data_IF_212908085313
#
_entry.id   IF_212908085313
#
_cell.length_a   1.000
_cell.length_b   1.000
_cell.length_c   1.000
_cell.angle_alpha   90.00
_cell.angle_beta   90.00
_cell.angle_gamma   90.00
#
_symmetry.space_group_name_H-M   'P 1'
#
loop_
_entity.id
_entity.type
_entity.pdbx_description
1 polymer ?
#
# COMPACT_ATOMS: atom_id res chain seq x y z
N UNK A 1 56.92 -54.35 14.29
CA UNK A 1 55.69 -53.31 15.10
C UNK A 1 55.55 -51.85 14.60
N UNK A 2 54.06 -51.80 13.75
CA UNK A 2 53.95 -49.94 13.83
C UNK A 2 54.69 -49.06 13.70
N UNK A 3 54.45 -48.38 13.16
CA UNK A 3 53.78 -47.50 11.69
C UNK A 3 53.92 -46.38 11.13
N UNK A 4 53.98 -45.91 10.36
CA UNK A 4 53.34 -44.68 9.56
C UNK A 4 54.71 -43.17 9.12
N UNK A 5 54.97 -42.80 8.47
CA UNK A 5 54.24 -41.67 7.78
C UNK A 5 55.59 -40.56 8.13
N UNK A 6 55.98 -39.28 7.51
CA UNK A 6 55.36 -38.66 6.34
C UNK A 6 55.64 -37.71 5.45
N UNK A 7 55.02 -37.79 4.26
CA UNK A 7 55.70 -36.72 3.22
C UNK A 7 55.67 -35.68 3.77
N UNK A 8 56.63 -35.09 2.39
CA UNK A 8 57.31 -33.45 3.10
C UNK A 8 55.98 -33.12 2.25
N UNK A 9 55.58 -31.90 2.63
CA UNK A 9 54.54 -31.25 1.60
C UNK A 9 54.64 -30.05 2.05
N UNK A 10 55.27 -28.83 1.09
CA UNK A 10 55.93 -27.82 1.40
C UNK A 10 54.08 -26.58 1.95
N UNK A 11 54.75 -25.86 2.94
CA UNK A 11 53.94 -25.37 3.61
C UNK A 11 53.42 -23.71 2.44
N UNK A 12 52.21 -23.66 1.62
CA UNK A 12 51.81 -22.94 1.19
C UNK A 12 51.37 -21.96 2.09
N UNK A 13 51.41 -20.72 3.05
CA UNK A 13 50.59 -20.40 3.90
C UNK A 13 49.70 -19.00 2.65
N UNK A 14 48.60 -19.58 1.97
CA UNK A 14 47.49 -18.53 1.61
C UNK A 14 46.77 -18.55 3.10
N UNK A 15 46.98 -17.20 3.85
CA UNK A 15 46.44 -16.52 4.49
C UNK A 15 44.93 -16.02 3.76
N UNK A 16 43.56 -16.70 3.59
CA UNK A 16 42.98 -15.82 3.41
C UNK A 16 42.64 -15.15 4.21
N UNK A 17 42.19 -13.93 3.97
CA UNK A 17 41.23 -12.94 5.06
C UNK A 17 40.06 -13.19 4.75
N UNK A 18 39.77 -14.09 5.79
CA UNK A 18 37.91 -14.40 5.31
C UNK A 18 37.37 -13.06 5.93
N UNK A 19 36.77 -11.73 5.34
CA UNK A 19 36.38 -10.61 6.17
C UNK A 19 35.14 -11.05 6.11
N UNK A 20 34.24 -11.04 7.73
CA UNK A 20 33.23 -11.52 7.95
C UNK A 20 32.39 -10.05 7.42
N UNK A 21 31.59 -11.02 6.05
CA UNK A 21 30.56 -10.10 5.79
C UNK A 21 29.59 -10.22 6.61
N UNK A 22 29.48 -8.62 7.43
CA UNK A 22 28.42 -7.93 8.48
C UNK A 22 27.34 -8.47 6.94
N UNK A 23 26.44 -9.45 7.12
CA UNK A 23 25.08 -9.32 6.50
C UNK A 23 24.37 -8.17 7.62
N UNK A 24 24.51 -6.95 7.18
CA UNK A 24 23.55 -6.23 7.29
C UNK A 24 22.28 -6.70 6.66
N UNK A 25 21.12 -7.48 7.64
CA UNK A 25 20.16 -6.97 7.38
C UNK A 25 19.38 -5.91 7.38
N UNK A 26 19.63 -5.30 6.18
CA UNK A 26 18.73 -3.90 5.88
C UNK A 26 17.34 -4.32 7.23
N UNK A 27 16.77 -3.56 7.96
CA UNK A 27 15.61 -3.34 8.13
C UNK A 27 13.99 -3.87 7.30
N UNK A 28 13.69 -4.20 7.23
CA UNK A 28 12.68 -5.01 6.01
C UNK A 28 11.75 -3.42 6.47
N UNK A 29 11.80 -2.74 5.75
CA UNK A 29 11.38 -1.65 5.54
C UNK A 29 9.62 -2.29 4.86
N UNK A 30 9.23 -2.50 6.00
CA UNK A 30 7.38 -3.28 5.86
C UNK A 30 6.52 -1.84 5.10
N UNK A 31 6.67 -2.10 3.58
CA UNK A 31 5.86 -0.46 3.02
C UNK A 31 4.14 -1.05 3.32
N UNK A 32 3.53 0.09 3.13
CA UNK A 32 2.07 0.29 2.79
C UNK A 32 1.91 -0.59 1.82
N UNK A 33 2.42 -0.73 0.47
CA UNK A 33 2.45 -1.81 -0.59
C UNK A 33 2.33 -3.32 0.15
N UNK A 34 3.09 -3.55 1.41
CA UNK A 34 2.64 -4.91 1.79
C UNK A 34 1.05 -5.19 1.99
N UNK A 35 0.78 -4.12 3.02
CA UNK A 35 -0.61 -4.54 3.72
C UNK A 35 -1.74 -4.31 2.51
N UNK A 36 -1.34 -3.30 1.66
CA UNK A 36 -2.33 -3.26 0.76
C UNK A 36 -2.36 -4.49 -0.34
N UNK A 37 -1.77 -4.93 -0.08
CA UNK A 37 -1.36 -6.82 -1.02
C UNK A 37 -1.91 -7.64 -0.33
N UNK A 38 -2.02 -7.95 1.00
CA UNK A 38 -2.30 -8.33 2.16
C UNK A 38 -4.03 -7.60 2.14
N UNK A 39 -4.99 -7.53 2.05
CA UNK A 39 -5.85 -6.69 2.15
C UNK A 39 -6.77 -6.54 1.15
N UNK A 40 -6.07 -6.64 -0.16
CA UNK A 40 -6.39 -6.96 -1.35
C UNK A 40 -6.26 -8.60 -1.57
N UNK A 41 -5.74 -9.17 -1.09
CA UNK A 41 -6.11 -10.70 -1.23
C UNK A 41 -6.86 -10.91 -0.50
N UNK A 42 -7.09 -10.53 0.69
CA UNK A 42 -8.08 -11.06 1.64
C UNK A 42 -9.47 -10.55 1.12
N UNK A 43 -9.44 -9.49 0.05
CA UNK A 43 -11.05 -9.24 -0.66
C UNK A 43 -11.27 -9.91 -1.29
N UNK A 44 -10.22 -10.65 -2.51
CA UNK A 44 -10.48 -11.42 -3.42
C UNK A 44 -11.00 -13.27 -3.10
N UNK A 45 -10.21 -13.57 -1.54
CA UNK A 45 -10.41 -14.69 -1.23
C UNK A 45 -11.52 -14.85 -0.16
N UNK A 46 -12.16 -13.54 0.10
CA UNK A 46 -13.47 -13.57 0.84
C UNK A 46 -14.61 -13.22 -0.29
N UNK A 47 -14.59 -12.92 -1.34
CA UNK A 47 -15.48 -12.38 -2.49
C UNK A 47 -15.97 -13.12 -2.85
N UNK A 48 -17.70 -12.62 -3.34
CA UNK A 48 -18.66 -13.66 -4.13
C UNK A 48 -19.00 -12.82 -5.04
N UNK A 49 -19.30 -13.54 -5.95
CA UNK A 49 -20.08 -13.18 -7.09
C UNK A 49 -18.60 -12.30 -7.92
N UNK A 50 -17.73 -11.78 -7.49
CA UNK A 50 -16.67 -11.27 -8.36
C UNK A 50 -15.78 -12.03 -9.32
N UNK A 51 -15.86 -11.39 -11.03
CA UNK A 51 -14.68 -11.55 -11.24
C UNK A 51 -13.83 -10.84 -12.00
N UNK A 52 -12.95 -11.56 -12.87
CA UNK A 52 -11.99 -10.49 -13.81
C UNK A 52 -12.89 -10.01 -14.74
N UNK A 53 -12.44 -8.43 -14.72
CA UNK A 53 -13.18 -7.86 -15.43
C UNK A 53 -14.14 -7.03 -14.74
N UNK A 54 -14.98 -7.46 -13.62
CA UNK A 54 -15.59 -6.51 -13.02
C UNK A 54 -14.86 -5.20 -12.96
N UNK A 55 -15.68 -4.17 -12.58
CA UNK A 55 -15.60 -2.94 -12.49
C UNK A 55 -15.51 -2.11 -11.00
N UNK A 56 -14.20 -1.62 -10.88
CA UNK A 56 -14.37 -1.75 -8.83
C UNK A 56 -13.94 0.03 -8.69
N UNK A 57 -14.56 0.29 -8.05
CA UNK A 57 -14.10 1.77 -7.43
C UNK A 57 -13.52 1.72 -6.31
N UNK A 58 -12.38 2.45 -5.54
CA UNK A 58 -11.62 2.18 -4.18
C UNK A 58 -11.49 3.67 -4.13
N UNK A 59 -12.43 4.05 -2.98
CA UNK A 59 -12.57 5.02 -2.28
C UNK A 59 -11.34 5.10 -0.75
N UNK A 60 -10.84 5.81 -0.63
CA UNK A 60 -9.66 6.54 0.41
C UNK A 60 -10.62 5.88 2.13
N UNK A 61 -9.74 5.29 2.47
CA UNK A 61 -10.19 4.58 3.63
C UNK A 61 -10.17 5.80 4.90
N UNK A 62 -11.55 5.93 5.78
CA UNK A 62 -11.62 7.12 6.50
C UNK A 62 -11.92 6.70 7.92
N UNK A 63 -11.25 7.73 8.86
CA UNK A 63 -11.46 7.43 10.12
C UNK A 63 -12.71 7.38 10.35
N UNK A 64 -12.84 6.59 11.50
CA UNK A 64 -14.06 5.72 11.83
C UNK A 64 -14.38 6.63 12.84
N UNK A 65 -13.32 7.87 13.82
CA UNK A 65 -13.48 8.24 14.70
C UNK A 65 -14.46 9.64 14.33
N UNK A 66 -13.46 10.15 13.43
CA UNK A 66 -14.32 11.94 12.85
C UNK A 66 -15.42 11.59 12.34
N UNK A 67 -16.02 10.19 12.41
CA UNK A 67 -17.83 10.36 11.18
C UNK A 67 -17.56 10.17 10.48
N UNK A 68 -16.27 9.44 9.74
CA UNK A 68 -16.24 8.99 8.47
C UNK A 68 -16.25 10.44 7.68
N UNK A 69 -15.85 11.13 7.94
CA UNK A 69 -15.52 12.37 7.07
C UNK A 69 -14.19 13.19 6.57
N UNK A 70 -13.19 12.31 7.44
CA UNK A 70 -11.79 13.07 7.03
C UNK A 70 -10.49 11.10 6.77
N UNK A 71 -10.09 11.16 5.33
CA UNK A 71 -9.09 10.65 5.22
C UNK A 71 -7.78 11.24 5.71
N UNK A 72 -6.84 10.63 5.86
CA UNK A 72 -5.21 11.12 5.99
C UNK A 72 -4.30 10.61 5.32
N UNK A 73 -3.36 10.79 4.94
CA UNK A 73 -2.47 10.65 3.49
C UNK A 73 -2.27 9.40 3.43
N UNK A 74 -1.97 8.66 4.66
CA UNK A 74 -1.99 7.13 5.15
C UNK A 74 -3.21 6.91 3.86
N UNK A 75 -4.30 7.09 4.17
CA UNK A 75 -5.78 6.60 3.81
C UNK A 75 -5.91 6.86 1.98
N UNK A 76 -4.88 7.80 2.00
CA UNK A 76 -5.02 8.75 0.15
C UNK A 76 -4.21 7.69 -0.33
N UNK A 77 -2.97 7.26 -0.12
CA UNK A 77 -1.78 6.10 -0.27
C UNK A 77 -1.91 4.75 -0.11
N UNK A 78 -2.95 4.47 0.03
CA UNK A 78 -3.50 2.89 0.78
C UNK A 78 -4.71 3.29 -0.27
N UNK A 79 -5.65 3.69 -0.98
CA UNK A 79 -6.14 4.14 -2.01
C UNK A 79 -5.68 3.73 -3.32
N UNK A 80 -4.18 4.83 -3.55
CA UNK A 80 -3.76 4.09 -4.50
C UNK A 80 -2.87 2.66 -4.92
N UNK A 81 -2.66 2.34 -3.63
CA UNK A 81 -2.11 0.94 -3.51
C UNK A 81 -2.92 -0.20 -3.41
N UNK A 82 -3.92 -0.21 -2.96
CA UNK A 82 -5.25 -1.27 -3.13
C UNK A 82 -5.82 -0.94 -4.49
N UNK A 83 -5.81 0.36 -5.26
CA UNK A 83 -6.05 0.43 -6.65
C UNK A 83 -4.97 -0.15 -7.59
N UNK A 84 -3.95 -0.35 -7.13
CA UNK A 84 -2.83 -1.08 -8.36
C UNK A 84 -2.80 -2.76 -7.84
N UNK A 85 -3.26 -3.03 -6.72
CA UNK A 85 -3.24 -4.58 -6.80
C UNK A 85 -4.35 -5.41 -6.89
N UNK A 86 -5.79 -4.27 -6.88
CA UNK A 86 -6.59 -5.10 -7.13
C UNK A 86 -7.12 -4.66 -8.93
N UNK A 87 -5.81 -3.99 -9.88
CA UNK A 87 -6.14 -3.68 -11.13
C UNK A 87 -5.10 -5.23 -11.47
N UNK A 88 -3.86 -5.28 -10.75
CA UNK A 88 -3.15 -6.30 -10.89
C UNK A 88 -3.19 -7.44 -11.23
N UNK A 89 -4.62 -8.07 -10.17
CA UNK A 89 -5.64 -9.29 -10.42
C UNK A 89 -6.74 -8.98 -10.97
N UNK A 90 -6.63 -8.42 -12.31
CA UNK A 90 -7.95 -8.41 -13.15
C UNK A 90 -8.97 -7.44 -13.03
N UNK A 91 -9.38 -6.72 -12.28
CA UNK A 91 -10.32 -5.97 -11.63
C UNK A 91 -10.28 -4.56 -12.52
N UNK A 92 -10.95 -4.81 -13.28
CA UNK A 92 -11.53 -3.17 -13.89
C UNK A 92 -11.60 -1.72 -13.11
N UNK A 93 -10.05 -1.14 -12.53
CA UNK A 93 -10.35 -0.02 -11.32
C UNK A 93 -10.41 1.30 -12.28
N UNK A 94 -11.79 1.79 -11.77
CA UNK A 94 -12.19 3.21 -12.23
C UNK A 94 -11.67 4.31 -11.10
N UNK A 95 -10.79 5.02 -11.41
CA UNK A 95 -10.44 6.57 -10.87
C UNK A 95 -11.45 6.97 -11.21
N UNK A 96 -12.52 7.10 -10.13
CA UNK A 96 -13.58 8.63 -9.79
C UNK A 96 -13.19 9.71 -9.62
N UNK A 97 -11.53 10.01 -9.60
CA UNK A 97 -11.29 11.56 -9.24
C UNK A 97 -10.81 11.95 -10.48
N UNK A 98 -10.68 11.58 -11.65
CA UNK A 98 -10.52 11.68 -13.18
C UNK A 98 -11.84 12.75 -13.67
N UNK A 99 -11.14 14.13 -13.57
CA UNK A 99 -12.27 15.26 -14.07
C UNK A 99 -12.04 15.06 -15.68
N UNK A 100 -12.86 15.79 -16.41
CA UNK A 100 -13.72 15.78 -17.99
C UNK A 100 -12.69 16.35 -18.36
N UNK A 101 -11.50 16.92 -18.11
CA UNK A 101 -10.25 17.27 -19.01
C UNK A 101 -8.92 17.49 -18.71
N UNK A 102 -7.87 17.43 -19.09
CA UNK A 102 -6.54 17.50 -18.58
C UNK A 102 -6.31 19.40 -18.20
N UNK A 103 -6.54 19.99 -16.90
CA UNK A 103 -5.76 21.40 -16.97
C UNK A 103 -4.04 21.65 -17.01
N UNK A 104 -3.88 22.44 -18.06
CA UNK A 104 -2.34 22.37 -18.36
C UNK A 104 -2.55 23.72 -17.80
N UNK A 105 -1.49 24.19 -16.93
CA UNK A 105 -0.58 25.12 -16.36
C UNK A 105 0.89 24.77 -16.54
N UNK A 106 1.47 26.19 -16.07
CA UNK A 106 2.78 26.28 -15.93
C UNK A 106 3.61 25.35 -14.79
N UNK A 107 2.65 24.71 -13.67
CA UNK A 107 3.38 24.49 -12.65
C UNK A 107 3.09 22.56 -12.93
N UNK A 108 2.22 22.34 -14.74
CA UNK A 108 1.96 20.80 -14.58
C UNK A 108 0.85 20.50 -15.15
N UNK A 109 0.43 19.44 -15.49
CA UNK A 109 -0.55 19.06 -16.12
C UNK A 109 -1.66 18.02 -15.08
N UNK A 110 -2.78 18.60 -14.61
CA UNK A 110 -3.52 17.82 -14.11
C UNK A 110 -4.91 17.40 -14.41
N UNK A 111 -5.25 15.84 -13.87
CA UNK A 111 -6.42 15.58 -14.54
C UNK A 111 -7.52 15.36 -13.58
N UNK A 112 -6.68 15.01 -11.63
CA UNK A 112 -7.81 14.65 -10.87
C UNK A 112 -8.05 15.66 -10.13
N UNK A 113 -9.26 15.51 -9.08
CA UNK A 113 -9.72 16.79 -8.28
C UNK A 113 -10.38 15.66 -7.14
N UNK A 114 -9.99 16.56 -6.46
CA UNK A 114 -11.30 15.98 -4.60
C UNK A 114 -12.44 17.33 -4.36
N UNK A 115 -12.62 17.95 -5.68
CA UNK A 115 -13.52 18.60 -5.35
C UNK A 115 -15.02 17.87 -6.54
N UNK A 116 -15.59 17.64 -5.53
CA UNK A 116 -16.83 16.69 -5.87
C UNK A 116 -18.07 17.32 -6.91
N UNK A 117 -17.75 18.65 -7.23
CA UNK A 117 -18.16 19.17 -8.41
C UNK A 117 -17.99 19.20 -9.69
N UNK A 118 -16.47 18.65 -9.57
CA UNK A 118 -15.87 18.21 -10.60
C UNK A 118 -15.49 16.85 -11.09
N UNK A 119 -16.13 16.32 -10.46
CA UNK A 119 -16.29 14.77 -10.67
C UNK A 119 -17.28 14.08 -11.24
N UNK A 120 -16.84 13.65 -12.06
CA UNK A 120 -17.88 12.67 -13.15
C UNK A 120 -18.95 11.84 -12.43
N UNK A 121 -20.36 11.66 -12.88
CA UNK A 121 -20.97 10.67 -11.71
C UNK A 121 -20.75 8.99 -12.55
N UNK A 122 -20.94 8.37 -10.89
CA UNK A 122 -20.15 7.14 -11.20
C UNK A 122 -21.44 5.94 -11.97
N UNK A 123 -21.56 6.17 -13.11
CA UNK A 123 -22.39 5.39 -14.02
C UNK A 123 -22.18 3.79 -14.40
N UNK A 124 -21.20 3.41 -13.83
CA UNK A 124 -21.15 1.88 -14.15
C UNK A 124 -19.84 1.25 -13.49
N UNK A 125 -19.81 1.46 -12.04
CA UNK A 125 -19.46 0.42 -11.63
C UNK A 125 -19.91 -0.88 -10.62
N UNK A 126 -19.51 -1.89 -10.86
CA UNK A 126 -20.15 -3.45 -10.25
C UNK A 126 -19.72 -3.29 -9.27
N UNK A 127 -18.62 -2.95 -8.51
CA UNK A 127 -18.61 -2.93 -7.12
C UNK A 127 -17.77 -1.58 -6.32
N UNK A 128 -17.88 -1.71 -5.18
CA UNK A 128 -17.33 -0.43 -4.56
C UNK A 128 -16.30 -0.81 -3.09
N UNK A 129 -15.29 -0.36 -3.54
CA UNK A 129 -14.28 -1.12 -2.02
C UNK A 129 -14.37 0.41 -0.93
N UNK A 130 -14.78 0.03 0.13
CA UNK A 130 -14.98 1.36 1.23
C UNK A 130 -13.65 0.38 1.99
N UNK A 131 -13.60 1.65 3.26
CA UNK A 131 -12.66 1.57 4.41
C UNK A 131 -13.08 2.21 5.67
N UNK A 132 -12.26 2.07 6.33
CA UNK A 132 -12.38 2.53 8.17
C UNK A 132 -11.07 2.68 8.37
N UNK A 133 -10.66 3.59 9.41
CA UNK A 133 -9.50 3.62 9.71
C UNK A 133 -10.15 3.53 11.57
N UNK A 134 -9.62 3.22 12.11
CA UNK A 134 -9.33 3.26 13.83
C UNK A 134 -8.23 2.88 14.59
N UNK A 135 -7.33 4.06 15.25
CA UNK A 135 -6.80 3.67 16.28
C UNK A 135 -6.83 2.75 17.43
N UNK A 136 -6.28 1.46 17.54
CA UNK A 136 -6.53 0.69 18.33
C UNK A 136 -4.66 0.20 19.15
N UNK A 137 -4.96 0.78 20.73
CA UNK A 137 -3.31 0.43 21.31
C UNK A 137 -2.20 1.44 20.61
N UNK A 138 -1.25 0.05 20.02
CA UNK A 138 -0.35 0.62 19.62
C UNK A 138 -0.38 0.45 18.28
N UNK A 139 -1.90 0.11 17.21
CA UNK A 139 -1.45 0.07 16.25
C UNK A 139 -3.13 0.26 15.25
N UNK A 140 -2.64 0.75 13.83
CA UNK A 140 -3.92 1.54 13.12
C UNK A 140 -4.87 0.10 12.46
N UNK A 141 -6.09 0.02 12.89
CA UNK A 141 -6.92 -0.88 12.01
C UNK A 141 -7.27 -0.14 11.35
N UNK A 142 -7.29 -0.66 9.75
CA UNK A 142 -7.60 -1.17 8.83
C UNK A 142 -9.12 -2.00 8.59
N UNK A 143 -10.22 -2.12 8.49
CA UNK A 143 -11.23 -2.84 7.56
C UNK A 143 -11.86 -2.00 6.61
N UNK A 144 -11.71 -2.79 5.73
CA UNK A 144 -12.26 -2.91 4.16
C UNK A 144 -13.48 -3.67 3.80
N UNK A 145 -14.61 -3.08 2.75
CA UNK A 145 -15.48 -3.88 2.72
C UNK A 145 -15.57 -3.67 1.11
N UNK A 146 -16.05 -5.17 -0.04
CA UNK A 146 -16.52 -4.40 -0.63
C UNK A 146 -18.12 -5.07 -0.79
N UNK A 147 -18.46 -3.75 -1.79
CA UNK A 147 -19.91 -3.85 -2.31
C UNK A 147 -20.46 -4.00 -3.31
N UNK A 148 -21.33 -4.96 -3.95
CA UNK A 148 -22.37 -4.71 -4.93
C UNK A 148 -22.85 -3.32 -4.60
N UNK A 149 -22.34 -2.31 -6.24
CA UNK A 149 -23.15 -1.28 -5.95
C UNK A 149 -24.19 -0.73 -6.31
N UNK A 150 -24.56 -1.45 -6.72
CA UNK A 150 -26.46 -1.38 -6.85
C UNK A 150 -27.03 -2.09 -5.69
N UNK A 151 -26.63 -3.12 -5.32
CA UNK A 151 -27.77 -3.78 -4.02
C UNK A 151 -27.35 -3.34 -2.81
N UNK A 152 -25.81 -2.66 -2.81
CA UNK A 152 -25.54 -2.59 -1.16
C UNK A 152 -24.99 -3.26 -0.18
N UNK A 153 -25.03 -4.36 -0.90
CA UNK A 153 -24.66 -6.26 -0.11
C UNK A 153 -22.28 -5.87 0.11
N UNK A 154 -22.88 -6.46 0.96
CA UNK A 154 -20.72 -6.32 1.29
C UNK A 154 -20.56 -8.28 0.81
N UNK A 155 -19.69 -8.17 -0.01
CA UNK A 155 -19.48 -9.45 -0.93
C UNK A 155 -18.27 -9.71 -0.95
N UNK A 156 -17.70 -9.15 -0.07
CA UNK A 156 -15.99 -9.33 0.42
C UNK A 156 -15.72 -8.69 1.45
N UNK A 157 -14.91 -9.04 2.52
CA UNK A 157 -14.24 -8.10 3.51
C UNK A 157 -12.74 -8.87 3.90
N UNK A 158 -11.73 -7.30 4.56
CA UNK A 158 -10.60 -7.74 4.80
C UNK A 158 -10.43 -6.96 5.76
N UNK A 159 -9.23 -7.17 6.60
CA UNK A 159 -9.38 -6.40 7.92
C UNK A 159 -7.46 -6.57 8.29
N UNK A 160 -6.79 -5.55 8.79
CA UNK A 160 -5.59 -5.69 9.38
C UNK A 160 -5.48 -4.65 10.26
N UNK A 161 -4.32 -5.43 11.39
CA UNK A 161 -3.58 -3.91 11.80
C UNK A 161 -2.50 -3.78 11.54
N UNK A 162 -2.07 -2.65 11.63
CA UNK A 162 -0.94 -2.14 11.17
C UNK A 162 -0.07 -1.64 12.73
N UNK A 163 1.37 -1.90 13.14
CA UNK A 163 2.24 -1.35 14.10
C UNK A 163 2.37 0.13 13.88
N UNK A 164 1.78 0.94 14.54
CA UNK A 164 2.09 2.22 14.64
C UNK A 164 3.58 2.43 14.16
N UNK A 165 4.66 2.26 14.30
CA UNK A 165 5.83 2.32 14.22
C UNK A 165 6.53 2.38 12.51
N UNK A 166 5.54 1.75 11.89
CA UNK A 166 5.45 1.54 10.28
C UNK A 166 5.30 2.85 9.40
N UNK A 167 3.82 3.38 10.18
CA UNK A 167 2.63 4.59 9.73
C UNK A 167 3.78 6.03 9.94
N UNK A 168 4.36 6.29 11.02
CA UNK A 168 5.05 7.36 11.10
C UNK A 168 6.26 7.63 10.10
N UNK A 169 6.83 6.75 9.30
CA UNK A 169 7.74 7.17 8.11
C UNK A 169 6.95 7.72 6.90
N UNK A 170 5.66 7.52 6.84
CA UNK A 170 4.78 8.59 5.11
C UNK A 170 4.84 9.70 6.18
N UNK A 171 4.29 9.99 7.41
CA UNK A 171 3.67 11.49 8.15
C UNK A 171 5.59 12.32 8.56
N UNK A 172 6.81 11.54 8.57
CA UNK A 172 7.67 12.32 8.49
C UNK A 172 8.46 12.24 7.36
N UNK A 173 8.03 11.59 6.18
CA UNK A 173 8.34 12.09 4.61
C UNK A 173 7.95 13.79 4.24
N UNK A 174 6.85 13.92 4.89
CA UNK A 174 6.51 15.96 4.71
C UNK A 174 6.90 15.92 5.37
N UNK A 175 7.39 16.12 6.72
CA UNK A 175 7.95 17.32 7.30
C UNK A 175 9.55 17.84 6.95
N UNK A 176 9.95 16.58 6.06
CA UNK A 176 11.16 16.99 5.20
C UNK A 176 11.12 18.06 4.20
N UNK A 177 9.48 18.10 3.39
CA UNK A 177 9.41 18.92 2.69
C UNK A 177 9.11 20.10 3.20
N UNK A 178 9.03 20.93 4.46
CA UNK A 178 8.49 22.30 5.69
C UNK A 178 9.94 22.54 5.64
N UNK A 179 10.73 22.25 5.95
CA UNK A 179 11.81 22.63 6.44
C UNK A 179 12.79 23.53 5.42
N UNK A 180 12.74 23.42 4.00
CA UNK A 180 13.72 24.17 3.06
C UNK A 180 13.15 24.82 2.41
N UNK A 181 12.05 25.74 2.84
CA UNK A 181 11.33 27.02 1.91
C UNK A 181 11.24 27.91 2.39
N UNK A 182 12.07 28.33 3.36
CA UNK A 182 12.24 29.38 4.29
C UNK A 182 13.78 30.34 4.16
N UNK A 183 14.82 29.94 3.51
CA UNK A 183 16.07 30.14 2.28
C UNK A 183 16.03 30.24 1.27
N UNK A 184 15.42 31.86 0.60
CA UNK A 184 15.88 32.26 -0.40
C UNK A 184 15.02 33.70 -0.39
#
# INVERSE_FOLDING_TARGET
MKHMLVTLIGLVFLTACSSPTLHRTAPVQVSVSEYSNQLANQILASARGVHAGDRVVVTSPVWLESGMTESSLFGLQLQQDLSAELHSMALNVIDFKLTDGIRVTPEGDFALSTNYLELRELQAADFILVGTLVNRDDSLLVSLRLLDFTSQVVVATAQVAIPETLISDLSNRNSFKLVNSDRQ
#
